data_IF_742692077935
#
_entry.id   IF_742692077935
#
_cell.length_a   1.000
_cell.length_b   1.000
_cell.length_c   1.000
_cell.angle_alpha   90.00
_cell.angle_beta   90.00
_cell.angle_gamma   90.00
#
_symmetry.space_group_name_H-M   'P 1'
#
loop_
_entity.id
_entity.type
_entity.pdbx_description
1 polymer ?
#
# COMPACT_ATOMS: atom_id res chain seq x y z
N UNK A 1 -7.08 -52.16 13.08
CA UNK A 1 -7.55 -51.46 12.97
C UNK A 1 -6.47 -49.84 13.78
N UNK A 2 -5.61 -49.89 12.88
CA UNK A 2 -4.96 -48.62 13.53
C UNK A 2 -5.08 -47.71 12.18
N UNK A 3 -5.65 -46.31 12.54
CA UNK A 3 -5.82 -45.23 11.52
C UNK A 3 -4.24 -44.37 11.87
N UNK A 4 -3.66 -44.32 10.25
CA UNK A 4 -2.65 -43.60 10.45
C UNK A 4 -3.04 -42.23 10.32
N UNK A 5 -2.71 -41.05 10.77
CA UNK A 5 -2.51 -39.68 10.99
C UNK A 5 -1.56 -39.15 9.90
N UNK A 6 -1.95 -38.83 8.77
CA UNK A 6 -1.33 -38.16 7.58
C UNK A 6 -1.41 -36.72 8.27
N UNK A 7 0.00 -36.44 8.51
CA UNK A 7 0.81 -34.79 8.83
C UNK A 7 0.65 -34.05 7.73
N UNK A 8 -0.42 -33.48 7.11
CA UNK A 8 -0.38 -31.84 6.83
C UNK A 8 0.72 -31.55 6.57
N UNK A 9 2.14 -30.78 6.38
CA UNK A 9 2.76 -29.71 6.22
C UNK A 9 1.97 -28.58 5.96
N UNK A 10 1.95 -27.37 6.22
CA UNK A 10 1.38 -26.69 5.95
C UNK A 10 3.07 -25.87 5.79
N UNK A 11 2.64 -25.31 4.59
CA UNK A 11 3.76 -23.71 4.16
C UNK A 11 3.58 -23.14 3.72
N UNK A 12 2.72 -22.38 4.65
CA UNK A 12 2.63 -20.70 4.39
C UNK A 12 2.99 -19.98 5.43
N UNK A 13 3.25 -18.78 4.45
CA UNK A 13 3.62 -17.68 5.55
C UNK A 13 4.98 -16.98 6.47
N UNK A 14 6.10 -17.55 5.66
CA UNK A 14 7.10 -17.19 6.21
C UNK A 14 8.56 -16.03 4.89
N UNK A 15 7.60 -16.48 3.96
CA UNK A 15 8.64 -15.37 2.66
C UNK A 15 7.80 -13.79 2.74
N UNK A 16 6.71 -13.53 3.09
CA UNK A 16 5.96 -12.55 2.77
C UNK A 16 6.94 -11.19 3.77
N UNK A 17 7.56 -11.52 4.77
CA UNK A 17 7.77 -10.53 5.95
C UNK A 17 9.00 -9.79 5.10
N UNK A 18 10.10 -10.54 4.64
CA UNK A 18 11.21 -9.82 4.31
C UNK A 18 11.09 -8.52 3.53
N UNK A 19 9.84 -8.35 1.89
CA UNK A 19 8.99 -7.38 1.37
C UNK A 19 8.92 -6.32 2.59
N UNK A 20 8.32 -6.42 3.40
CA UNK A 20 7.71 -5.17 4.31
C UNK A 20 8.29 -4.85 5.13
N UNK A 21 8.67 -3.50 4.92
CA UNK A 21 9.44 -2.72 6.07
C UNK A 21 8.43 -2.39 7.36
N UNK A 22 9.55 -2.20 8.34
CA UNK A 22 9.43 -1.89 9.90
C UNK A 22 8.89 -0.50 10.30
N UNK A 23 9.23 0.67 9.05
CA UNK A 23 8.56 1.76 9.74
C UNK A 23 7.09 2.12 10.43
N UNK A 24 7.59 3.33 10.95
CA UNK A 24 6.55 3.62 12.02
C UNK A 24 6.07 5.35 12.01
N UNK A 25 6.10 5.59 11.05
CA UNK A 25 5.81 6.77 10.20
C UNK A 25 4.37 7.54 10.65
N UNK A 26 3.50 6.60 10.39
CA UNK A 26 2.00 6.71 10.63
C UNK A 26 1.72 7.16 12.04
N UNK A 27 2.46 6.32 12.64
CA UNK A 27 2.59 6.61 14.68
C UNK A 27 2.65 8.14 14.89
N UNK A 28 3.38 8.82 13.78
CA UNK A 28 3.56 10.14 14.27
C UNK A 28 2.60 10.97 13.05
N UNK A 29 2.24 10.46 11.86
CA UNK A 29 1.75 11.55 11.00
C UNK A 29 0.61 10.89 9.76
N UNK A 30 0.12 11.58 8.79
CA UNK A 30 -0.75 10.29 8.24
C UNK A 30 -0.22 10.17 6.97
N UNK A 31 -0.21 9.27 6.10
CA UNK A 31 0.39 9.01 4.93
C UNK A 31 1.06 9.97 4.14
N UNK A 32 -0.56 11.09 4.33
CA UNK A 32 0.11 12.24 3.54
C UNK A 32 -0.10 12.70 1.98
N UNK A 33 -0.91 11.88 1.48
CA UNK A 33 -1.45 12.04 -0.38
C UNK A 33 -1.36 12.96 -0.59
N UNK A 34 -2.39 14.26 -0.13
CA UNK A 34 -2.16 15.36 -0.46
C UNK A 34 -0.85 16.14 -1.05
N UNK A 35 0.36 15.70 -0.30
CA UNK A 35 1.54 16.67 -0.30
C UNK A 35 2.29 15.16 -1.41
N UNK A 36 2.01 13.68 -1.40
CA UNK A 36 2.50 13.02 -2.65
C UNK A 36 1.87 13.84 -3.90
N UNK A 37 0.57 13.97 -4.20
CA UNK A 37 -0.37 14.39 -5.25
C UNK A 37 0.93 15.40 -5.96
N UNK A 38 1.04 16.31 -4.70
CA UNK A 38 1.41 17.78 -5.48
C UNK A 38 2.98 17.62 -5.54
N UNK A 39 3.84 16.53 -5.04
CA UNK A 39 5.25 16.93 -5.67
C UNK A 39 5.47 15.86 -6.74
N UNK A 40 4.36 14.77 -6.99
CA UNK A 40 4.09 14.16 -8.13
C UNK A 40 3.85 14.52 -9.38
N UNK A 41 3.31 15.71 -9.54
CA UNK A 41 2.68 16.75 -10.46
C UNK A 41 3.61 17.86 -10.71
N UNK A 42 4.55 17.77 -10.14
CA UNK A 42 5.69 19.38 -9.93
C UNK A 42 6.91 18.42 -10.34
N UNK A 43 7.38 16.83 -10.73
CA UNK A 43 8.37 15.82 -10.50
C UNK A 43 7.90 14.98 -11.79
N UNK A 44 8.66 15.13 -13.07
CA UNK A 44 8.78 14.38 -14.17
C UNK A 44 8.58 12.62 -13.96
N UNK A 45 8.18 12.15 -14.58
CA UNK A 45 8.25 10.96 -14.29
C UNK A 45 9.90 10.50 -14.70
N UNK A 46 10.63 9.49 -14.13
CA UNK A 46 11.85 9.20 -14.73
C UNK A 46 13.12 10.09 -14.07
N UNK A 47 12.51 11.27 -13.46
CA UNK A 47 13.86 12.10 -12.82
C UNK A 47 14.16 11.54 -11.50
N UNK A 48 15.46 11.86 -11.07
CA UNK A 48 16.48 11.04 -10.52
C UNK A 48 15.95 11.61 -8.88
N UNK A 49 16.30 10.24 -7.41
CA UNK A 49 16.29 10.81 -6.54
C UNK A 49 16.44 12.25 -5.94
N UNK A 50 17.55 13.15 -6.37
CA UNK A 50 17.97 14.37 -5.96
C UNK A 50 16.83 15.35 -6.44
N UNK A 51 15.70 15.09 -7.58
CA UNK A 51 15.20 15.99 -7.86
C UNK A 51 13.81 16.05 -7.44
N UNK A 52 13.46 14.84 -6.45
CA UNK A 52 12.77 14.79 -5.74
C UNK A 52 12.83 15.72 -4.35
N UNK A 53 14.01 15.58 -3.64
CA UNK A 53 14.88 16.63 -2.54
C UNK A 53 14.57 18.09 -3.39
N UNK A 54 14.90 18.31 -4.08
CA UNK A 54 15.24 19.84 -4.99
C UNK A 54 13.82 20.09 -4.66
N UNK A 55 12.64 19.62 -5.38
CA UNK A 55 11.12 19.90 -5.54
C UNK A 55 10.75 20.19 -3.90
N UNK A 56 11.35 19.41 -2.94
CA UNK A 56 10.20 19.67 -1.59
C UNK A 56 11.29 20.82 -0.95
N UNK A 57 12.51 20.55 -0.89
CA UNK A 57 13.33 21.43 -0.35
C UNK A 57 13.61 23.25 -0.53
N UNK A 58 14.25 23.07 -1.71
CA UNK A 58 14.66 24.21 -2.53
C UNK A 58 13.55 24.91 -3.31
N UNK A 59 13.01 23.99 -4.26
CA UNK A 59 11.44 24.99 -5.37
C UNK A 59 10.13 25.20 -3.99
N UNK A 60 10.37 24.05 -2.78
CA UNK A 60 8.76 24.41 -1.93
C UNK A 60 8.04 24.20 -2.59
N UNK A 61 7.85 23.31 -3.40
CA UNK A 61 6.50 22.73 -3.70
C UNK A 61 5.42 22.47 -2.60
N UNK A 62 5.69 22.31 -2.03
CA UNK A 62 4.65 21.56 -0.98
C UNK A 62 4.20 22.84 0.35
N UNK A 63 4.67 24.16 -0.18
CA UNK A 63 4.35 25.14 0.43
C UNK A 63 4.88 25.47 1.77
N UNK A 64 5.82 24.73 2.24
CA UNK A 64 6.04 24.42 3.85
C UNK A 64 7.19 26.09 3.82
N UNK A 65 6.75 26.54 5.16
CA UNK A 65 6.87 28.28 5.68
C UNK A 65 8.32 28.39 5.55
N UNK A 66 9.17 26.79 6.16
CA UNK A 66 10.56 27.29 6.80
C UNK A 66 10.82 26.11 6.85
N UNK A 67 12.58 26.17 5.92
CA UNK A 67 13.50 25.20 5.50
C UNK A 67 13.07 23.86 6.50
N UNK A 68 13.26 23.85 8.21
CA UNK A 68 12.87 23.00 8.79
C UNK A 68 11.71 22.00 8.25
N UNK A 69 10.43 22.89 8.39
CA UNK A 69 9.48 22.21 7.69
C UNK A 69 9.28 22.11 6.69
N UNK A 70 10.17 21.90 5.03
CA UNK A 70 10.60 21.20 4.27
C UNK A 70 11.20 20.09 4.10
N UNK A 71 12.24 20.34 5.01
CA UNK A 71 13.22 18.89 5.01
C UNK A 71 12.31 18.04 5.80
N UNK A 72 11.59 18.40 7.26
CA UNK A 72 10.60 17.06 7.74
C UNK A 72 9.66 16.96 7.01
N UNK A 73 9.11 17.54 5.98
CA UNK A 73 8.08 17.09 5.06
C UNK A 73 8.88 15.64 3.51
N UNK A 74 9.96 16.69 3.06
CA UNK A 74 10.67 15.55 2.34
C UNK A 74 10.88 14.31 3.33
N UNK A 75 11.57 14.00 4.10
CA UNK A 75 12.13 13.14 5.01
C UNK A 75 10.72 11.98 5.55
N UNK A 76 9.24 12.85 5.65
CA UNK A 76 7.87 11.95 5.73
C UNK A 76 7.95 11.47 4.65
N UNK A 77 7.96 11.76 3.61
CA UNK A 77 7.49 11.18 2.27
C UNK A 77 8.06 10.35 1.55
N UNK A 78 9.58 10.43 1.92
CA UNK A 78 10.94 9.23 1.30
C UNK A 78 10.50 8.13 2.54
N UNK A 79 10.41 8.14 3.61
CA UNK A 79 9.99 7.25 4.44
C UNK A 79 9.03 6.32 3.85
N UNK A 80 7.97 7.16 3.66
CA UNK A 80 6.62 6.74 3.36
C UNK A 80 6.74 5.69 1.55
N UNK A 81 7.63 6.40 0.95
CA UNK A 81 7.28 6.37 -0.51
C UNK A 81 8.62 5.97 -1.05
N UNK A 82 9.69 6.13 -0.93
CA UNK A 82 11.25 5.76 -1.27
C UNK A 82 11.43 7.04 -1.38
N UNK A 83 10.75 7.88 -2.69
CA UNK A 83 11.09 9.00 -3.35
C UNK A 83 12.52 8.49 -4.09
N UNK A 84 12.71 7.95 -4.73
CA UNK A 84 13.97 7.29 -5.70
C UNK A 84 13.86 6.37 -6.35
N UNK A 85 13.87 6.45 -8.14
CA UNK A 85 13.74 5.64 -9.17
C UNK A 85 14.67 3.98 -8.85
N UNK A 86 15.61 4.44 -8.47
CA UNK A 86 16.34 3.09 -8.16
C UNK A 86 15.69 1.73 -7.07
N UNK A 87 14.65 2.21 -6.29
CA UNK A 87 13.87 1.09 -5.77
C UNK A 87 12.45 0.57 -6.69
N UNK A 88 12.37 -0.50 -6.65
CA UNK A 88 11.35 -0.93 -7.91
C UNK A 88 9.65 -0.72 -7.57
N UNK A 89 9.37 -0.89 -6.49
CA UNK A 89 8.32 -0.08 -5.95
C UNK A 89 7.83 1.04 -6.13
N UNK A 90 8.88 1.88 -5.71
CA UNK A 90 8.77 3.47 -5.84
C UNK A 90 8.53 3.40 -7.60
N UNK A 91 9.40 2.99 -8.65
CA UNK A 91 9.17 2.99 -9.87
C UNK A 91 8.14 2.53 -10.57
N UNK A 92 7.27 1.20 -9.78
CA UNK A 92 6.13 0.68 -10.19
C UNK A 92 5.27 1.98 -9.97
N UNK A 93 4.96 2.13 -8.88
CA UNK A 93 4.50 3.41 -8.33
C UNK A 93 4.34 4.49 -9.44
N UNK A 94 5.19 4.68 -9.60
CA UNK A 94 5.60 5.99 -10.89
C UNK A 94 5.28 5.52 -12.35
N UNK A 95 5.06 4.72 -12.88
CA UNK A 95 4.28 3.90 -13.62
C UNK A 95 2.91 3.89 -13.79
N UNK A 96 2.08 3.14 -12.92
CA UNK A 96 1.06 3.09 -12.73
C UNK A 96 0.55 4.60 -12.73
N UNK A 97 0.79 5.34 -11.78
CA UNK A 97 0.69 6.94 -11.79
C UNK A 97 0.21 7.44 -13.02
N UNK A 98 1.00 7.34 -13.85
CA UNK A 98 0.65 8.16 -14.99
C UNK A 98 -0.31 7.80 -15.78
N UNK A 99 -0.70 6.12 -15.53
CA UNK A 99 -2.12 5.74 -16.00
C UNK A 99 -3.23 6.10 -15.81
N UNK A 100 -3.29 6.02 -14.40
CA UNK A 100 -4.45 6.06 -14.01
C UNK A 100 -4.94 7.39 -12.97
N UNK A 101 -5.21 8.65 -12.91
CA UNK A 101 -5.57 9.39 -11.66
C UNK A 101 -6.46 9.05 -10.92
N UNK A 102 -7.43 8.31 -11.21
CA UNK A 102 -8.35 7.76 -10.26
C UNK A 102 -7.85 6.79 -9.23
N UNK A 103 -6.32 6.02 -9.62
CA UNK A 103 -6.34 5.35 -9.01
C UNK A 103 -5.05 5.73 -7.91
N UNK A 104 -4.81 6.63 -7.73
CA UNK A 104 -3.38 7.71 -7.29
C UNK A 104 -3.38 7.19 -5.48
N UNK A 105 -4.71 7.62 -5.00
CA UNK A 105 -4.56 7.19 -3.82
C UNK A 105 -4.76 6.01 -3.30
N UNK A 106 -4.86 5.22 -4.37
CA UNK A 106 -4.80 3.41 -3.83
C UNK A 106 -3.21 3.20 -3.86
N UNK A 107 -2.82 3.76 -5.21
CA UNK A 107 -1.04 3.25 -5.88
C UNK A 107 -0.55 4.22 -4.07
N UNK A 108 -0.70 4.85 -3.81
CA UNK A 108 -0.30 5.74 -2.31
C UNK A 108 -0.11 4.82 -1.15
N UNK A 109 -1.55 4.73 -1.16
CA UNK A 109 -1.80 3.88 0.04
C UNK A 109 -1.25 2.27 0.07
N UNK A 110 -1.03 1.51 -1.60
CA UNK A 110 -0.21 -0.01 -1.39
C UNK A 110 1.09 0.19 -1.15
N UNK A 111 1.91 1.42 -1.56
CA UNK A 111 3.32 1.80 -1.16
C UNK A 111 3.47 2.37 0.15
N UNK A 112 2.70 3.09 0.69
CA UNK A 112 2.88 3.28 2.17
C UNK A 112 2.52 2.23 2.68
N UNK A 113 1.59 1.07 2.59
CA UNK A 113 1.01 -0.51 3.78
C UNK A 113 2.57 -0.91 3.09
N UNK A 114 3.16 -1.37 2.19
CA UNK A 114 4.37 -1.66 1.96
C UNK A 114 5.65 -1.39 2.84
N UNK A 115 5.67 0.03 3.47
CA UNK A 115 7.00 0.38 4.45
C UNK A 115 6.37 0.65 5.68
N UNK A 116 4.91 0.93 6.38
CA UNK A 116 4.69 1.08 7.20
C UNK A 116 4.10 0.19 8.47
N UNK A 117 4.59 -0.28 9.11
CA UNK A 117 3.89 -1.71 9.79
C UNK A 117 2.67 -0.85 10.77
N UNK A 118 2.82 0.20 11.28
CA UNK A 118 1.67 0.36 11.88
C UNK A 118 0.04 0.73 11.18
N UNK A 119 0.42 1.04 9.73
CA UNK A 119 -0.55 0.96 9.02
C UNK A 119 -1.15 -0.28 8.79
N UNK A 120 -0.16 -1.06 8.65
CA UNK A 120 -0.31 -2.71 8.48
C UNK A 120 -1.37 -3.24 9.73
N UNK A 121 -1.11 -2.86 10.97
CA UNK A 121 -1.34 -3.29 11.92
C UNK A 121 -2.65 -2.55 11.97
N UNK A 122 -3.13 -1.39 11.99
CA UNK A 122 -4.35 -0.73 11.97
C UNK A 122 -5.57 -1.00 10.67
N UNK A 123 -4.99 -1.99 9.77
CA UNK A 123 -6.13 -2.50 8.48
C UNK A 123 -6.93 -3.29 9.24
N UNK A 124 -6.46 -4.18 10.36
CA UNK A 124 -7.43 -5.07 11.14
C UNK A 124 -8.84 -4.43 11.66
N UNK A 125 -8.73 -3.05 11.91
CA UNK A 125 -10.25 -2.26 12.27
C UNK A 125 -11.17 -2.08 11.09
N UNK A 126 -10.46 -2.47 9.98
CA UNK A 126 -11.24 -1.86 8.95
C UNK A 126 -11.49 -3.64 8.28
N UNK A 127 -10.60 -4.58 8.23
CA UNK A 127 -10.52 -5.49 7.31
C UNK A 127 -11.83 -6.12 7.04
N UNK A 128 -12.82 -6.72 7.95
CA UNK A 128 -14.05 -7.70 7.79
C UNK A 128 -15.17 -6.26 8.40
N UNK A 129 -14.75 -4.99 8.34
CA UNK A 129 -15.86 -3.92 8.39
C UNK A 129 -16.78 -3.89 7.23
N UNK A 130 -18.07 -4.14 7.03
CA UNK A 130 -19.11 -4.13 6.44
C UNK A 130 -19.21 -2.73 6.06
N UNK A 131 -19.72 -2.46 4.67
CA UNK A 131 -19.98 -1.10 4.10
C UNK A 131 -21.20 -0.10 5.23
N UNK A 132 -20.84 1.05 5.16
CA UNK A 132 -22.01 1.58 6.17
C UNK A 132 -21.69 1.57 7.43
N UNK A 133 -20.64 0.60 7.86
CA UNK A 133 -20.64 0.30 9.33
C UNK A 133 -19.70 1.57 9.83
N UNK A 134 -19.59 2.10 11.10
CA UNK A 134 -18.64 2.99 11.71
C UNK A 134 -17.34 2.55 12.26
N UNK A 135 -16.49 3.03 12.17
CA UNK A 135 -15.30 2.75 12.63
C UNK A 135 -14.64 4.25 13.94
N UNK A 136 -14.11 4.11 14.63
CA UNK A 136 -14.10 4.99 15.72
C UNK A 136 -12.23 5.42 15.62
N UNK A 137 -11.74 6.16 16.19
CA UNK A 137 -10.13 6.34 16.41
C UNK A 137 -9.65 5.07 17.30
N UNK A 138 -10.79 4.91 18.14
CA UNK A 138 -10.04 4.30 19.26
C UNK A 138 -10.06 2.47 19.20
N UNK A 139 -10.84 2.20 17.73
CA UNK A 139 -11.01 1.43 16.91
C UNK A 139 -9.41 0.72 16.56
N UNK A 140 -8.88 1.54 15.93
CA UNK A 140 -7.84 1.98 15.04
C UNK A 140 -6.62 1.79 16.35
N UNK A 141 -6.44 2.30 17.68
CA UNK A 141 -6.17 2.23 18.69
C UNK A 141 -5.81 0.57 19.15
N UNK A 142 -7.30 0.35 19.42
CA UNK A 142 -6.57 -1.03 19.79
C UNK A 142 -6.47 -2.15 18.94
N UNK A 143 -6.53 -2.03 17.85
CA UNK A 143 -6.18 -2.42 16.45
C UNK A 143 -3.95 -2.25 16.50
N UNK A 144 -4.06 -1.66 16.52
CA UNK A 144 -2.05 -1.19 17.05
C UNK A 144 -1.78 -1.63 18.21
N UNK A 145 -2.45 -1.34 18.80
CA UNK A 145 -1.98 -1.63 20.15
C UNK A 145 -1.93 -3.42 20.67
N UNK A 146 -2.91 -3.99 20.17
CA UNK A 146 -2.65 -5.86 20.23
C UNK A 146 -1.38 -6.18 19.53
N UNK A 147 -0.84 -5.16 18.26
CA UNK A 147 0.46 -5.99 17.59
C UNK A 147 1.74 -5.16 18.15
N UNK A 148 1.72 -4.38 19.13
CA UNK A 148 2.90 -3.79 19.61
C UNK A 148 3.27 -4.23 21.19
N UNK A 149 2.94 -5.09 21.88
CA UNK A 149 2.65 -5.51 22.95
C UNK A 149 3.04 -4.37 24.27
N UNK A 150 2.84 -3.19 24.00
CA UNK A 150 3.22 -2.16 25.06
C UNK A 150 4.51 -0.84 24.88
N UNK A 151 5.01 -1.38 23.33
CA UNK A 151 6.61 -0.47 23.02
C UNK A 151 6.00 0.57 23.08
N UNK A 152 4.21 0.99 22.94
CA UNK A 152 3.59 2.47 22.61
C UNK A 152 3.50 2.88 23.25
N UNK A 153 3.84 4.14 24.10
CA UNK A 153 3.03 5.19 25.28
C UNK A 153 1.32 5.27 24.86
N UNK A 154 0.01 5.28 25.81
CA UNK A 154 -1.32 5.65 25.32
C UNK A 154 -1.25 7.17 24.75
N UNK A 155 -0.30 7.98 24.98
CA UNK A 155 -0.26 9.16 24.25
C UNK A 155 -0.03 9.13 22.79
N UNK A 156 0.74 8.21 22.37
CA UNK A 156 1.40 7.61 21.16
C UNK A 156 -0.12 7.18 20.69
N UNK A 157 -0.11 5.59 21.09
CA UNK A 157 -1.06 5.12 20.56
C UNK A 157 -2.49 5.89 20.17
N UNK A 158 -3.03 7.10 20.80
CA UNK A 158 -4.27 7.44 21.11
C UNK A 158 -3.62 8.68 19.87
N UNK A 159 -2.63 8.83 19.37
CA UNK A 159 -2.45 9.89 18.10
C UNK A 159 -1.94 8.91 16.48
N UNK A 160 -1.77 7.82 16.69
CA UNK A 160 -1.82 6.75 15.82
C UNK A 160 -3.12 6.40 15.92
N UNK A 161 -4.24 5.93 16.36
CA UNK A 161 -5.22 5.81 15.92
C UNK A 161 -5.79 6.94 14.96
N UNK A 162 -5.93 8.39 15.60
CA UNK A 162 -6.29 9.05 14.39
C UNK A 162 -5.82 8.94 13.47
N UNK A 163 -4.17 9.28 13.11
CA UNK A 163 -3.26 9.37 12.44
C UNK A 163 -3.93 7.98 10.85
N UNK A 164 -4.21 6.99 11.62
CA UNK A 164 -4.17 5.95 10.50
C UNK A 164 -5.83 5.93 10.46
N UNK A 165 -6.45 6.48 11.04
CA UNK A 165 -8.18 6.29 10.64
C UNK A 165 -7.87 7.46 9.80
N UNK A 166 -7.67 8.68 9.47
CA UNK A 166 -7.24 9.40 8.58
C UNK A 166 -6.48 9.05 7.59
N UNK A 167 -5.57 8.12 7.46
CA UNK A 167 -4.68 7.67 6.50
C UNK A 167 -5.78 6.34 5.35
N UNK A 168 -6.73 6.06 6.07
CA UNK A 168 -7.55 5.17 5.45
C UNK A 168 -8.68 5.83 4.92
N UNK A 169 -8.90 7.30 5.58
CA UNK A 169 -9.63 7.81 4.57
C UNK A 169 -9.35 8.88 3.48
N UNK A 170 -7.89 8.99 3.35
CA UNK A 170 -6.97 9.52 2.35
C UNK A 170 -7.06 8.65 1.01
N UNK A 171 -7.08 7.31 1.24
CA UNK A 171 -6.85 6.20 0.98
C UNK A 171 -8.56 5.58 0.02
N UNK A 172 -9.43 6.53 0.51
CA UNK A 172 -10.74 6.26 -0.14
C UNK A 172 -11.77 4.57 0.64
N UNK A 173 -10.77 3.96 2.02
CA UNK A 173 -11.33 3.24 2.26
C UNK A 173 -12.72 3.87 3.29
N UNK A 174 -12.68 4.81 3.65
CA UNK A 174 -13.35 5.36 4.91
C UNK A 174 -14.23 6.50 4.13
N UNK A 175 -14.91 7.09 4.73
CA UNK A 175 -15.03 8.48 4.58
C UNK A 175 -15.71 9.53 6.45
N UNK A 176 -15.56 10.30 6.10
CA UNK A 176 -15.94 11.10 7.26
C UNK A 176 -15.23 11.58 8.09
N UNK A 177 -14.59 12.67 8.88
CA UNK A 177 -14.14 13.59 9.79
C UNK A 177 -13.97 12.75 10.87
N UNK A 178 -14.60 13.25 11.71
CA UNK A 178 -14.58 12.40 13.40
C UNK A 178 -14.98 11.05 13.60
N UNK A 179 -16.79 10.97 13.09
CA UNK A 179 -17.23 9.90 12.81
C UNK A 179 -16.40 8.72 11.49
N UNK A 180 -16.30 7.89 11.20
CA UNK A 180 -15.45 7.24 9.97
C UNK A 180 -16.35 6.33 9.76
N UNK A 181 -16.61 6.13 8.26
CA UNK A 181 -17.58 5.17 7.85
C UNK A 181 -16.93 4.47 6.85
N UNK A 182 -17.33 2.85 6.91
CA UNK A 182 -16.95 2.25 5.67
C UNK A 182 -17.56 2.61 4.75
N UNK A 183 -16.52 2.70 3.37
CA UNK A 183 -16.82 2.75 2.05
C UNK A 183 -16.99 1.41 1.20
N UNK A 184 -17.62 0.83 0.47
CA UNK A 184 -17.49 -0.07 -0.88
C UNK A 184 -15.93 0.51 -1.74
N UNK A 185 -14.96 -0.02 -2.03
CA UNK A 185 -13.72 0.23 -2.56
C UNK A 185 -13.62 -0.61 -3.98
N UNK A 186 -13.56 0.17 -5.08
CA UNK A 186 -13.45 -0.18 -6.37
C UNK A 186 -12.08 -0.62 -6.51
N UNK A 187 -11.28 -1.91 -6.90
CA UNK A 187 -10.53 -2.68 -6.96
C UNK A 187 -9.73 -2.26 -8.18
N UNK A 188 -9.82 -0.61 -8.64
CA UNK A 188 -9.21 -1.16 -10.12
C UNK A 188 -8.38 -0.86 -10.71
N UNK A 189 -8.02 -1.28 -11.99
CA UNK A 189 -7.32 -2.25 -12.66
C UNK A 189 -5.65 -1.69 -12.62
N UNK A 190 -5.21 -0.50 -12.52
CA UNK A 190 -3.89 -0.35 -12.49
C UNK A 190 -3.49 -0.29 -10.50
N UNK A 191 -4.21 -0.30 -9.73
CA UNK A 191 -4.33 -0.03 -8.64
C UNK A 191 -3.94 -2.00 -8.30
N UNK A 192 -5.02 -3.03 -8.99
CA UNK A 192 -4.60 -4.27 -9.16
C UNK A 192 -3.33 -4.78 -9.18
N UNK A 193 -2.65 -4.22 -10.66
CA UNK A 193 -1.55 -4.24 -11.52
C UNK A 193 -0.66 -4.06 -10.58
N UNK A 194 -0.49 -2.64 -9.53
CA UNK A 194 0.25 -2.46 -8.93
C UNK A 194 0.42 -3.65 -7.66
N UNK A 195 -0.88 -3.69 -6.87
CA UNK A 195 -0.47 -4.64 -6.09
C UNK A 195 -0.03 -6.30 -6.60
N UNK A 196 -0.18 -6.73 -7.99
CA UNK A 196 0.35 -7.89 -8.23
C UNK A 196 1.85 -7.84 -9.01
N UNK A 197 2.03 -6.70 -9.19
CA UNK A 197 3.78 -6.33 -9.02
C UNK A 197 4.56 -6.48 -7.73
N UNK A 198 3.94 -5.74 -6.83
CA UNK A 198 3.94 -5.91 -5.35
C UNK A 198 4.25 -7.27 -5.03
N UNK A 199 3.30 -8.04 -5.21
CA UNK A 199 3.46 -9.50 -4.85
C UNK A 199 3.98 -10.21 -5.60
N UNK A 200 4.62 -9.82 -7.31
CA UNK A 200 5.99 -10.44 -7.64
C UNK A 200 7.40 -10.07 -6.99
N UNK A 201 7.47 -8.94 -6.80
CA UNK A 201 8.71 -8.46 -6.59
C UNK A 201 8.99 -9.17 -4.91
N UNK A 202 7.61 -9.51 -4.32
CA UNK A 202 8.04 -10.52 -3.22
C UNK A 202 8.38 -12.14 -3.26
N UNK A 203 8.28 -12.53 -4.69
CA UNK A 203 8.14 -13.64 -5.07
C UNK A 203 7.04 -14.46 -5.51
N UNK A 204 5.81 -13.66 -5.17
CA UNK A 204 4.64 -14.64 -6.04
C UNK A 204 4.96 -14.73 -7.32
N UNK A 205 3.79 -15.84 -7.67
CA UNK A 205 3.97 -15.84 -9.11
C UNK A 205 2.78 -16.61 -9.54
N UNK A 206 2.22 -16.49 -11.09
CA UNK A 206 1.05 -17.06 -11.27
C UNK A 206 -0.20 -16.51 -10.35
N UNK A 207 -0.99 -17.08 -10.27
CA UNK A 207 -2.06 -16.17 -9.22
C UNK A 207 -1.64 -15.47 -7.84
N UNK A 208 -0.32 -16.34 -7.31
CA UNK A 208 0.03 -16.33 -5.82
C UNK A 208 0.39 -14.93 -6.00
N UNK A 209 0.48 -14.31 -6.99
CA UNK A 209 0.93 -12.29 -7.18
C UNK A 209 0.13 -11.37 -6.41
N UNK A 210 -1.33 -12.09 -6.40
CA UNK A 210 -2.38 -11.88 -5.63
C UNK A 210 -2.84 -12.23 -4.40
N UNK A 211 -1.74 -13.04 -3.88
CA UNK A 211 -2.13 -14.31 -2.49
C UNK A 211 -1.10 -13.12 -1.55
N UNK A 212 -1.64 -11.71 -1.24
CA UNK A 212 -0.65 -11.18 -0.44
C UNK A 212 -1.77 -10.03 0.16
N UNK A 213 -0.59 -9.35 1.23
CA UNK A 213 -1.28 -7.84 1.57
C UNK A 213 -2.35 -7.02 0.84
N UNK A 214 -1.04 -6.58 0.08
CA UNK A 214 -1.62 -5.70 -0.90
C UNK A 214 -2.84 -6.05 -1.58
N UNK A 215 -3.39 -6.77 -1.93
CA UNK A 215 -4.41 -7.37 -2.83
C UNK A 215 -5.92 -7.49 -1.61
N UNK A 216 -5.44 -7.72 -0.53
CA UNK A 216 -6.47 -7.60 0.54
C UNK A 216 -7.00 -6.44 1.01
N UNK A 217 -6.16 -5.47 0.88
CA UNK A 217 -5.89 -3.91 1.51
C UNK A 217 -7.37 -3.60 -0.06
N UNK A 218 -7.46 -4.16 -1.43
CA UNK A 218 -8.01 -3.61 -1.98
C UNK A 218 -8.99 -4.27 -2.65
N UNK A 219 -9.60 -5.27 -1.92
CA UNK A 219 -11.13 -5.91 -1.40
C UNK A 219 -11.16 -7.14 -2.41
N UNK A 220 -9.46 -7.14 -2.73
CA UNK A 220 -9.87 -8.58 -4.12
C UNK A 220 -9.64 -9.95 -3.00
N UNK A 221 -10.54 -10.71 -3.12
CA UNK A 221 -11.02 -11.92 -2.94
C UNK A 221 -10.27 -13.11 -3.40
N UNK A 222 -9.70 -14.23 -2.50
CA UNK A 222 -9.06 -15.11 -3.29
C UNK A 222 -9.63 -15.76 -4.42
N UNK A 223 -10.86 -16.10 -4.95
CA UNK A 223 -11.52 -16.17 -5.91
C UNK A 223 -11.91 -15.72 -7.10
N UNK A 224 -11.10 -14.03 -6.70
CA UNK A 224 -11.86 -13.64 -7.80
C UNK A 224 -9.91 -12.95 -8.48
N UNK A 225 -9.27 -13.51 -8.12
CA UNK A 225 -7.55 -13.02 -8.27
C UNK A 225 -7.65 -13.29 -10.07
N UNK A 226 -7.86 -13.84 -10.32
CA UNK A 226 -7.37 -14.52 -12.15
C UNK A 226 -8.64 -13.12 -12.44
N UNK A 227 -9.94 -12.94 -12.80
CA UNK A 227 -11.06 -12.10 -13.21
C UNK A 227 -9.91 -10.52 -12.79
N UNK A 228 -9.54 -10.57 -11.66
CA UNK A 228 -8.63 -9.25 -11.68
C UNK A 228 -7.64 -9.11 -12.36
N UNK A 229 -7.05 -10.06 -12.29
CA UNK A 229 -5.68 -9.72 -13.29
C UNK A 229 -5.99 -9.80 -14.97
N UNK A 230 -7.24 -10.47 -15.22
CA UNK A 230 -7.72 -10.30 -16.73
C UNK A 230 -8.04 -9.00 -16.58
N UNK A 231 -8.78 -8.13 -16.43
CA UNK A 231 -9.21 -6.62 -16.41
C UNK A 231 -8.08 -6.03 -16.44
N UNK A 232 -6.72 -6.08 -15.78
CA UNK A 232 -5.80 -5.29 -15.98
C UNK A 232 -4.75 -5.75 -16.97
N UNK A 233 -4.89 -6.74 -17.52
CA UNK A 233 -4.73 -7.47 -18.52
C UNK A 233 -5.03 -6.84 -20.19
N UNK A 234 -6.45 -6.94 -20.06
CA UNK A 234 -7.19 -6.17 -20.78
C UNK A 234 -7.15 -4.61 -21.07
N UNK A 235 -6.17 -4.23 -19.89
CA UNK A 235 -6.07 -2.75 -20.35
C UNK A 235 -4.78 -2.56 -20.29
N UNK A 236 -3.66 -3.65 -20.50
CA UNK A 236 -2.34 -3.65 -20.69
C UNK A 236 -1.48 -2.66 -19.94
N UNK A 237 -2.10 -3.34 -18.54
CA UNK A 237 -1.35 -2.99 -17.47
C UNK A 237 0.04 -3.88 -16.69
N UNK A 238 -0.41 -5.03 -17.83
CA UNK A 238 0.07 -6.78 -17.21
C UNK A 238 0.20 -7.70 -18.16
N UNK A 239 0.82 -8.53 -18.36
CA UNK A 239 0.84 -9.47 -19.62
C UNK A 239 0.29 -11.11 -19.02
N UNK A 240 -0.91 -11.60 -19.11
CA UNK A 240 -1.50 -12.35 -18.36
C UNK A 240 -1.64 -13.72 -19.21
N UNK A 241 -1.00 -14.57 -19.58
CA UNK A 241 -0.94 -16.05 -19.96
C UNK A 241 -1.86 -17.32 -19.08
N UNK A 242 -2.21 -17.74 -20.16
CA UNK A 242 -3.68 -18.79 -19.31
C UNK A 242 -3.24 -20.14 -20.31
N UNK A 243 -2.97 -21.09 -19.90
CA UNK A 243 -3.03 -22.25 -21.00
C UNK A 243 -3.14 -23.81 -19.64
N UNK A 244 -4.30 -24.30 -20.02
CA UNK A 244 -4.91 -25.20 -19.00
C UNK A 244 -4.95 -24.87 -17.61
N UNK A 245 -4.15 -25.21 -17.01
CA UNK A 245 -3.54 -25.23 -15.41
C UNK A 245 -2.42 -24.00 -15.27
N UNK A 246 -1.88 -23.17 -16.06
CA UNK A 246 -0.69 -22.30 -16.06
C UNK A 246 -1.34 -21.68 -16.21
N UNK A 247 -0.96 -20.44 -15.10
CA UNK A 247 -1.04 -18.80 -15.11
C UNK A 247 0.12 -18.53 -15.00
N UNK A 248 0.24 -17.54 -15.77
CA UNK A 248 1.58 -16.93 -16.18
C UNK A 248 1.48 -15.58 -15.98
N UNK A 249 2.04 -14.24 -15.25
CA UNK A 249 1.93 -13.25 -15.14
C UNK A 249 3.58 -12.27 -14.96
N UNK A 250 3.58 -11.20 -15.64
CA UNK A 250 4.93 -10.88 -16.31
C UNK A 250 4.51 -9.17 -16.46
N UNK A 251 5.47 -8.14 -16.29
CA UNK A 251 5.40 -6.74 -16.19
C UNK A 251 6.33 -6.12 -16.78
N UNK A 252 5.82 -6.47 -18.14
CA UNK A 252 7.07 -6.13 -19.26
C UNK A 252 7.36 -4.59 -19.35
N UNK A 253 6.78 -3.72 -19.38
CA UNK A 253 7.23 -2.23 -19.10
C UNK A 253 7.79 -1.73 -17.81
N UNK A 254 8.14 -2.98 -16.56
CA UNK A 254 8.59 -2.56 -15.74
C UNK A 254 9.44 -3.46 -14.96
N UNK A 255 10.29 -4.17 -16.26
CA UNK A 255 11.32 -4.56 -16.71
C UNK A 255 11.36 -6.83 -16.01
N UNK A 256 11.62 -7.54 -16.60
CA UNK A 256 11.73 -8.94 -17.18
C UNK A 256 12.25 -9.47 -15.30
N UNK A 257 13.22 -8.49 -15.03
CA UNK A 257 14.41 -9.70 -14.14
C UNK A 257 14.59 -8.88 -12.50
N UNK A 258 13.19 -8.79 -11.90
CA UNK A 258 13.43 -8.91 -10.53
C UNK A 258 13.44 -10.34 -9.19
#
# INVERSE_FOLDING_TARGET
>A
MKRGFCKMTGSDTVTSHVYLGTLRTTASHTISIPHLLELLRAVPHGAPAERYRQAVVDDNVLGRPTQVGRQRSFRHLRELYFLDPGHPEFMGLRHFWEIDSSSHSLLAGLLAFTRDEVLRASFTAIADLREGLSVSSADFTSAVAAQFDGEMSDSTLGKTGRNTGASWTQTGHLVGRTKKVRTDLVARPAAVAYAAYLGHLAGGRGLGVLDNPWSKILGVSPGRSLEALRDAHTQGLLDLLVAGNVVDVAFPALGRDI
#
